data_IF_719954285708
#
_entry.id   IF_719954285708
#
_cell.length_a   1.000
_cell.length_b   1.000
_cell.length_c   1.000
_cell.angle_alpha   90.00
_cell.angle_beta   90.00
_cell.angle_gamma   90.00
#
_symmetry.space_group_name_H-M   'P 1'
#
loop_
_entity.id
_entity.type
_entity.pdbx_description
1 polymer ?
#
# COMPACT_ATOMS: atom_id res chain seq x y z
N UNK A 1 -0.54 -15.96 12.03
CA UNK A 1 -0.13 -14.58 12.40
C UNK A 1 -1.04 -13.57 13.00
N UNK A 2 -1.50 -14.33 13.26
CA UNK A 2 -2.44 -13.51 14.09
C UNK A 2 -1.82 -12.63 15.26
N UNK A 3 -2.49 -11.14 15.70
CA UNK A 3 -1.73 -10.22 16.38
C UNK A 3 -0.55 -9.56 16.37
N UNK A 4 0.08 -9.37 14.90
CA UNK A 4 1.21 -8.33 14.07
C UNK A 4 0.34 -7.48 13.50
N UNK A 5 0.46 -6.43 14.09
CA UNK A 5 0.23 -4.92 13.05
C UNK A 5 1.61 -4.97 11.97
N UNK A 6 0.53 -4.98 10.42
CA UNK A 6 1.38 -4.59 9.68
C UNK A 6 1.41 -3.13 9.33
N UNK A 7 2.51 -2.19 9.26
CA UNK A 7 2.28 -0.86 8.34
C UNK A 7 2.93 -1.22 6.99
N UNK A 8 2.09 -0.28 6.22
CA UNK A 8 2.84 -0.24 5.04
C UNK A 8 3.15 0.90 4.59
N UNK A 9 4.34 0.58 3.32
CA UNK A 9 5.32 2.45 3.38
C UNK A 9 4.25 2.49 1.93
N UNK A 10 4.71 4.09 2.38
CA UNK A 10 3.82 4.70 1.32
C UNK A 10 5.51 5.17 -0.06
N UNK A 11 5.04 4.28 -0.69
CA UNK A 11 5.93 4.65 -1.62
C UNK A 11 6.20 6.06 -2.97
N UNK A 12 5.19 6.63 -2.43
CA UNK A 12 4.67 7.86 -3.23
C UNK A 12 5.86 9.18 -1.96
N UNK A 13 6.15 9.17 -0.97
CA UNK A 13 6.67 9.87 -0.18
C UNK A 13 8.59 9.57 -0.29
N UNK A 14 8.71 10.81 -0.39
CA UNK A 14 10.42 11.14 -0.76
C UNK A 14 11.19 10.00 0.55
N UNK A 15 10.87 10.19 1.72
CA UNK A 15 11.35 9.37 3.03
C UNK A 15 11.49 7.56 2.65
N UNK A 16 10.65 7.36 1.85
CA UNK A 16 9.64 6.00 2.24
C UNK A 16 11.03 5.28 1.12
N UNK A 17 10.99 6.33 -0.16
CA UNK A 17 11.66 6.06 -1.11
C UNK A 17 13.42 5.61 -0.64
N UNK A 18 13.60 6.73 -0.12
CA UNK A 18 15.13 6.28 0.84
C UNK A 18 15.17 5.79 1.81
N UNK A 19 14.31 5.07 2.97
CA UNK A 19 14.24 3.92 3.33
C UNK A 19 14.74 2.63 2.65
N UNK A 20 13.74 2.27 1.60
CA UNK A 20 13.86 1.38 0.56
C UNK A 20 14.98 1.25 0.06
N UNK A 21 15.43 2.23 -0.60
CA UNK A 21 16.72 1.64 -1.16
C UNK A 21 17.61 0.95 -0.31
N UNK A 22 17.92 2.16 0.97
CA UNK A 22 18.81 1.61 1.96
C UNK A 22 18.69 0.41 2.57
N UNK A 23 17.09 -0.29 2.58
CA UNK A 23 16.70 -1.59 2.85
C UNK A 23 17.40 -2.70 1.79
N UNK A 24 17.14 -2.49 0.60
CA UNK A 24 17.62 -3.08 -0.53
C UNK A 24 18.88 -3.01 -0.47
N UNK A 25 19.89 -2.09 -0.34
CA UNK A 25 21.32 -2.63 -0.26
C UNK A 25 21.80 -2.73 0.67
N UNK A 26 21.09 -2.88 1.73
CA UNK A 26 21.71 -3.68 3.13
C UNK A 26 21.41 -4.86 3.08
N UNK A 27 20.04 -5.89 2.60
CA UNK A 27 19.97 -6.89 2.18
C UNK A 27 20.88 -7.04 1.04
N UNK A 28 21.22 -6.95 0.02
CA UNK A 28 22.35 -7.14 -1.04
C UNK A 28 23.74 -7.21 -0.59
N UNK A 29 24.13 -6.52 0.68
CA UNK A 29 25.33 -6.31 1.03
C UNK A 29 25.68 -8.19 1.81
N UNK A 30 24.16 -8.41 2.42
CA UNK A 30 24.55 -9.52 3.48
C UNK A 30 23.94 -10.95 2.24
N UNK A 31 23.27 -10.71 1.43
CA UNK A 31 22.67 -11.52 0.45
C UNK A 31 23.12 -11.43 -1.13
N UNK A 32 23.30 -11.82 -1.59
CA UNK A 32 23.93 -11.72 -3.28
C UNK A 32 22.67 -12.54 -4.04
N UNK A 33 21.40 -11.19 -4.88
CA UNK A 33 20.88 -11.57 -5.52
C UNK A 33 20.58 -10.77 -6.44
N UNK A 34 19.82 -11.70 -7.61
CA UNK A 34 19.91 -11.12 -9.04
C UNK A 34 18.78 -9.94 -9.56
N UNK A 35 17.46 -10.20 -8.35
CA UNK A 35 16.41 -9.78 -8.77
C UNK A 35 15.66 -9.41 -7.56
N UNK A 36 14.40 -8.99 -7.75
CA UNK A 36 13.58 -8.85 -6.06
C UNK A 36 12.10 -9.37 -6.98
N UNK A 37 11.55 -10.28 -6.44
CA UNK A 37 10.17 -10.46 -6.68
C UNK A 37 8.86 -9.34 -5.87
N UNK A 38 8.56 -8.69 -5.98
CA UNK A 38 7.58 -7.75 -5.49
C UNK A 38 6.05 -8.38 -5.18
N UNK A 39 5.89 -9.29 -3.96
CA UNK A 39 4.16 -9.09 -4.26
C UNK A 39 3.43 -8.80 -3.06
N UNK A 40 2.34 -9.01 -3.13
CA UNK A 40 1.18 -8.48 -2.06
C UNK A 40 0.66 -6.86 -2.41
N UNK A 41 1.08 -6.47 -3.61
CA UNK A 41 1.35 -4.67 -3.74
C UNK A 41 0.50 -4.39 -4.63
N UNK A 42 -1.16 -5.02 -4.25
CA UNK A 42 -2.29 -4.75 -4.17
C UNK A 42 -2.97 -3.56 -3.28
N UNK A 43 -1.60 -3.86 -2.47
CA UNK A 43 -1.34 -3.16 -0.16
C UNK A 43 -2.57 -4.59 -0.16
N UNK A 44 -2.09 -5.93 -0.55
CA UNK A 44 -2.81 -6.93 0.49
C UNK A 44 -2.89 -6.95 2.13
N UNK A 45 -4.38 -6.15 2.26
CA UNK A 45 -4.19 -6.94 3.75
C UNK A 45 -4.97 -8.13 4.13
N UNK A 46 -4.58 -8.54 5.61
CA UNK A 46 -5.50 -9.81 5.85
C UNK A 46 -6.50 -9.62 6.73
N UNK A 47 -7.08 -7.81 6.87
CA UNK A 47 -8.06 -7.68 7.62
C UNK A 47 -8.89 -6.79 6.48
N UNK A 48 -10.31 -6.05 6.49
CA UNK A 48 -10.78 -5.30 5.48
C UNK A 48 -10.67 -4.13 6.15
N UNK A 49 -9.61 -3.02 5.55
CA UNK A 49 -8.83 -1.91 5.74
C UNK A 49 -8.46 -1.78 7.05
N UNK A 50 -8.52 -1.97 8.08
CA UNK A 50 -7.58 -1.63 9.21
C UNK A 50 -8.13 -2.76 10.39
N UNK A 51 -7.11 -2.73 11.17
CA UNK A 51 -6.99 -3.48 12.54
C UNK A 51 -8.52 -3.14 13.45
N UNK A 52 -8.72 -1.84 13.32
CA UNK A 52 -9.85 -0.99 14.17
C UNK A 52 -11.51 -0.93 13.13
N UNK A 53 -10.92 -1.16 12.07
CA UNK A 53 -11.78 -1.06 10.69
C UNK A 53 -11.57 0.30 10.33
N UNK A 54 -13.31 1.19 9.70
CA UNK A 54 -12.54 2.35 8.75
C UNK A 54 -13.61 2.97 9.19
N UNK A 55 -13.73 3.93 8.85
CA UNK A 55 -14.41 5.05 8.94
C UNK A 55 -16.02 5.25 8.20
N UNK A 56 -16.60 5.76 8.61
CA UNK A 56 -18.07 5.57 7.92
C UNK A 56 -18.32 6.81 7.03
N UNK A 57 -17.38 6.98 5.90
CA UNK A 57 -17.91 7.70 4.98
C UNK A 57 -18.05 7.92 3.96
N UNK A 58 -17.91 8.81 3.27
CA UNK A 58 -18.24 8.44 1.65
C UNK A 58 -16.94 7.20 0.37
N UNK A 59 -15.97 7.67 0.87
CA UNK A 59 -15.10 6.72 0.57
C UNK A 59 -14.90 5.80 0.65
N UNK A 60 -15.07 4.85 2.10
CA UNK A 60 -15.16 4.11 2.74
C UNK A 60 -16.49 3.08 2.47
N UNK A 61 -17.74 4.05 1.83
CA UNK A 61 -18.63 3.74 1.46
C UNK A 61 -19.48 4.22 0.79
N UNK A 62 -18.97 4.52 -0.41
CA UNK A 62 -19.40 5.09 -1.82
C UNK A 62 -20.80 5.23 -2.28
N UNK A 63 -21.30 6.21 -2.72
CA UNK A 63 -23.08 5.86 -3.50
C UNK A 63 -23.06 4.65 -4.73
N UNK A 64 -22.10 4.68 -5.19
CA UNK A 64 -21.96 3.38 -6.10
C UNK A 64 -20.44 2.83 -5.81
N UNK A 65 -20.87 1.58 -5.83
CA UNK A 65 -19.48 0.38 -5.40
C UNK A 65 -19.71 -0.39 -7.28
N UNK A 66 -18.99 -0.75 -7.44
CA UNK A 66 -18.61 -0.93 -8.98
C UNK A 66 -18.97 -2.70 -8.36
N UNK A 67 -18.68 -3.98 -9.37
CA UNK A 67 -18.66 -5.10 -9.05
C UNK A 67 -16.97 -5.54 -8.37
N UNK A 68 -16.51 -4.90 -7.41
CA UNK A 68 -15.32 -5.33 -6.49
C UNK A 68 -16.11 -6.57 -5.76
N UNK A 69 -14.32 -7.59 -5.78
CA UNK A 69 -15.09 -8.44 -4.89
C UNK A 69 -15.28 -8.03 -3.45
N UNK A 70 -15.66 -8.95 -2.56
CA UNK A 70 -16.64 -8.66 -1.45
C UNK A 70 -17.18 -7.40 -1.14
N UNK A 71 -18.06 -6.59 -2.07
CA UNK A 71 -18.86 -5.82 -2.51
C UNK A 71 -18.23 -4.51 -1.64
N UNK A 72 -17.33 -4.48 -1.15
CA UNK A 72 -16.84 -3.16 -0.56
C UNK A 72 -14.91 -2.56 -1.03
N UNK A 73 -14.60 -1.76 -1.37
CA UNK A 73 -13.74 -0.73 -2.31
C UNK A 73 -12.01 -1.74 -0.82
N UNK A 74 -12.38 -1.21 0.88
CA UNK A 74 -11.54 -1.68 1.15
C UNK A 74 -11.35 -3.16 1.70
N UNK A 75 -11.84 -4.42 1.20
CA UNK A 75 -12.01 -5.46 1.07
C UNK A 75 -10.55 -5.75 0.52
N UNK A 76 -9.67 -6.65 1.69
CA UNK A 76 -8.61 -7.17 1.59
C UNK A 76 -7.35 -6.63 1.44
N UNK A 77 -7.55 -4.97 1.76
CA UNK A 77 -6.61 -3.45 1.72
C UNK A 77 -6.91 -2.76 2.69
N UNK A 78 -6.03 -1.11 2.09
CA UNK A 78 -6.65 -0.46 3.41
C UNK A 78 -7.98 -0.07 3.08
N UNK A 79 -8.28 1.08 4.43
CA UNK A 79 -9.22 1.89 4.33
C UNK A 79 -9.27 3.12 3.28
N UNK A 80 -10.59 3.49 2.91
CA UNK A 80 -10.49 4.28 1.48
C UNK A 80 -10.32 5.49 1.65
N UNK A 81 -10.68 6.08 3.10
CA UNK A 81 -9.66 7.61 3.89
C UNK A 81 -8.28 7.62 4.08
N UNK A 82 -7.70 6.31 4.07
CA UNK A 82 -5.98 6.46 4.30
C UNK A 82 -5.39 7.55 3.35
N UNK A 83 -4.38 8.13 3.50
CA UNK A 83 -3.93 9.09 3.20
C UNK A 83 -2.12 8.17 3.04
N UNK A 84 -2.04 8.64 1.51
CA UNK A 84 -1.02 8.47 1.18
C UNK A 84 -0.30 9.64 0.01
N UNK A 85 1.39 9.51 -0.27
CA UNK A 85 1.47 10.11 -1.54
C UNK A 85 1.40 9.75 -2.42
N UNK A 86 1.77 10.56 -3.63
CA UNK A 86 1.94 10.31 -5.16
C UNK A 86 2.71 11.38 -5.99
N UNK A 87 4.24 11.51 -5.39
CA UNK A 87 4.93 12.49 -5.91
C UNK A 87 5.21 12.94 -4.95
N UNK A 88 4.38 14.57 -4.89
CA UNK A 88 4.48 15.28 -3.90
C UNK A 88 3.29 15.76 -3.57
N UNK A 89 1.90 15.29 -4.14
CA UNK A 89 0.27 15.57 -3.65
C UNK A 89 0.53 13.89 -2.87
N UNK A 90 -0.33 15.11 -1.45
CA UNK A 90 -1.03 13.80 -0.84
C UNK A 90 -2.57 13.35 -1.56
N UNK A 91 -2.98 12.27 -1.32
CA UNK A 91 -4.35 12.16 -1.75
C UNK A 91 -4.89 10.62 -1.13
N UNK A 92 -6.06 10.16 -0.86
CA UNK A 92 -6.90 9.33 0.33
C UNK A 92 -6.75 8.15 -0.87
N UNK A 93 -6.48 6.63 -0.43
CA UNK A 93 -6.21 5.39 -0.81
C UNK A 93 -7.16 5.25 -1.73
N UNK A 94 -8.18 5.99 -1.85
CA UNK A 94 -9.65 5.79 -2.84
C UNK A 94 -8.89 6.23 -4.01
N UNK A 95 -8.52 7.14 -4.41
CA UNK A 95 -8.08 8.29 -5.56
C UNK A 95 -6.47 7.31 -5.70
N UNK A 96 -5.77 6.61 -4.46
CA UNK A 96 -4.58 6.15 -5.10
C UNK A 96 -4.18 4.34 -5.11
N UNK A 97 -5.36 3.77 -4.89
CA UNK A 97 -5.28 2.51 -4.87
C UNK A 97 -4.43 1.82 -5.99
N UNK A 98 -5.39 2.01 -7.17
CA UNK A 98 -4.68 1.12 -8.34
C UNK A 98 -3.02 1.88 -8.77
N UNK A 99 -2.52 2.67 -7.57
CA UNK A 99 -1.21 2.75 -8.45
C UNK A 99 -0.08 2.56 -7.31
N UNK A 100 -0.54 1.87 -6.12
CA UNK A 100 0.11 1.59 -4.97
C UNK A 100 1.68 0.81 -5.51
N UNK A 101 0.82 -0.96 -6.44
CA UNK A 101 2.19 -1.39 -7.01
C UNK A 101 2.71 -0.78 -7.85
N UNK A 102 2.13 0.25 -8.79
CA UNK A 102 3.24 0.76 -9.53
C UNK A 102 4.37 1.64 -8.69
N UNK A 103 3.65 2.62 -7.78
CA UNK A 103 5.04 3.23 -6.83
C UNK A 103 5.57 2.79 -6.24
N UNK A 104 6.12 1.41 -5.97
CA UNK A 104 6.42 0.29 -5.08
C UNK A 104 7.39 -0.17 -6.64
N UNK A 105 7.09 -0.39 -7.53
CA UNK A 105 7.90 -1.24 -8.89
C UNK A 105 9.02 0.05 -9.06
N UNK A 106 8.51 1.79 -9.05
CA UNK A 106 9.18 2.63 -9.26
C UNK A 106 10.54 2.76 -8.73
N UNK A 107 9.49 2.78 -7.35
CA UNK A 107 10.53 2.50 -6.00
C UNK A 107 12.15 1.60 -6.12
N UNK A 108 11.38 0.61 -6.13
CA UNK A 108 12.41 -0.78 -6.46
C UNK A 108 13.38 -0.38 -7.18
N UNK A 109 13.06 -0.02 -8.86
CA UNK A 109 14.12 0.23 -9.95
C UNK A 109 15.25 1.54 -9.41
N UNK A 110 14.66 2.01 -8.30
CA UNK A 110 16.10 3.29 -8.29
C UNK A 110 17.05 2.62 -7.01
#
# INVERSE_FOLDING_TARGET
YQGKTVLYPDFGHSESIKWWSKVVKKISSVIEFDGLWLTNNELTSSVDGSVSGCLSDNLNSPPYVPGAIGDILYHRTLCMDAVLHWKADVMPHYDSHNFYGHSMAITTEQ
#
